data_IF_634708163747
#
_entry.id   IF_634708163747
#
_cell.length_a   1.000
_cell.length_b   1.000
_cell.length_c   1.000
_cell.angle_alpha   90.00
_cell.angle_beta   90.00
_cell.angle_gamma   90.00
#
_symmetry.space_group_name_H-M   'P 1'
#
loop_
_entity.id
_entity.type
_entity.pdbx_description
1 polymer ?
#
# COMPACT_ATOMS: atom_id res chain seq x y z
N UNK A 1 25.04 21.71 30.34
CA UNK A 1 24.69 21.69 29.14
C UNK A 1 24.47 19.94 29.12
N UNK A 2 23.05 19.67 28.98
CA UNK A 2 22.55 18.45 28.82
C UNK A 2 21.11 18.18 28.37
N UNK A 3 20.38 19.38 27.83
CA UNK A 3 19.05 19.59 27.62
C UNK A 3 19.33 19.01 25.91
N UNK A 4 20.08 18.95 24.97
CA UNK A 4 20.10 18.46 23.77
C UNK A 4 20.19 16.85 23.63
N UNK A 5 20.49 16.66 24.24
CA UNK A 5 20.77 14.73 24.38
C UNK A 5 19.37 13.87 24.45
N UNK A 6 18.31 14.26 25.43
CA UNK A 6 17.13 14.23 25.56
C UNK A 6 16.24 14.60 24.07
N UNK A 7 16.77 15.80 23.45
CA UNK A 7 16.02 16.21 22.14
C UNK A 7 16.60 15.27 20.85
N UNK A 8 17.32 15.30 20.87
CA UNK A 8 18.25 14.01 19.80
C UNK A 8 17.42 12.69 20.10
N UNK A 9 17.69 12.39 21.02
CA UNK A 9 16.84 10.74 21.38
C UNK A 9 15.51 10.65 21.12
N UNK A 10 14.68 11.92 21.27
CA UNK A 10 13.37 12.34 20.41
C UNK A 10 13.26 12.33 19.54
N UNK A 11 14.16 12.94 18.67
CA UNK A 11 13.98 12.79 17.08
C UNK A 11 14.52 12.28 16.25
N UNK A 12 15.60 11.23 16.67
CA UNK A 12 15.45 10.28 16.46
C UNK A 12 15.10 8.66 16.71
N UNK A 13 13.80 8.65 17.29
CA UNK A 13 12.86 7.80 17.99
C UNK A 13 11.59 8.02 17.05
N UNK A 14 11.21 9.70 16.87
CA UNK A 14 10.31 9.80 15.91
C UNK A 14 10.63 9.57 14.38
N UNK A 15 11.62 9.82 13.82
CA UNK A 15 12.20 9.45 12.41
C UNK A 15 12.53 7.81 12.85
N UNK A 16 12.80 7.21 13.34
CA UNK A 16 12.48 6.06 13.56
C UNK A 16 10.86 5.50 13.13
N UNK A 17 10.10 6.04 13.98
CA UNK A 17 8.70 5.61 13.89
C UNK A 17 8.21 5.80 12.87
N UNK A 18 8.78 6.89 12.04
CA UNK A 18 8.12 7.43 10.39
C UNK A 18 8.66 6.21 9.56
N UNK A 19 9.48 6.27 9.40
CA UNK A 19 10.20 5.32 8.38
C UNK A 19 9.83 3.89 8.80
N UNK A 20 9.61 3.38 10.19
CA UNK A 20 8.58 2.22 9.93
C UNK A 20 7.65 2.39 9.58
N UNK A 21 6.76 3.29 9.67
CA UNK A 21 5.60 3.01 9.07
C UNK A 21 5.58 3.24 7.76
N UNK A 22 6.64 3.79 7.12
CA UNK A 22 6.78 4.01 5.73
C UNK A 22 6.90 1.86 5.24
N UNK A 23 7.58 2.18 5.90
CA UNK A 23 8.03 0.60 5.16
C UNK A 23 7.16 -0.45 5.28
N UNK A 24 6.25 -0.66 6.56
CA UNK A 24 5.22 -1.04 7.14
C UNK A 24 4.46 -0.78 5.50
N UNK A 25 4.22 0.49 5.52
CA UNK A 25 2.87 0.43 4.48
C UNK A 25 3.13 0.18 2.86
N UNK A 26 5.14 0.57 2.51
CA UNK A 26 5.25 -0.14 1.45
C UNK A 26 5.13 -1.43 1.45
N UNK A 27 4.82 -2.65 2.26
CA UNK A 27 4.99 -3.88 2.28
C UNK A 27 3.67 -4.40 2.33
N UNK A 28 2.27 -3.44 2.96
CA UNK A 28 1.01 -3.49 2.60
C UNK A 28 0.64 -3.75 1.13
N UNK A 29 1.47 -2.37 1.00
CA UNK A 29 0.93 -2.36 -0.93
C UNK A 29 1.26 -3.17 -1.97
N UNK A 30 2.72 -3.62 -1.90
CA UNK A 30 2.81 -5.01 -2.23
C UNK A 30 2.42 -6.13 -1.89
N UNK A 31 2.03 -6.72 -1.21
CA UNK A 31 1.17 -7.50 -0.48
C UNK A 31 -0.26 -8.03 -0.83
N UNK A 32 -0.51 -6.71 -0.49
CA UNK A 32 -2.76 -5.91 -1.25
C UNK A 32 -2.45 -6.60 -2.83
N UNK A 33 -1.65 -5.27 -3.54
CA UNK A 33 -2.08 -5.39 -4.88
C UNK A 33 -1.13 -6.63 -5.30
N UNK A 34 -0.25 -6.99 -4.68
CA UNK A 34 0.11 -8.66 -5.54
C UNK A 34 -1.36 -9.92 -5.01
N UNK A 35 -1.86 -9.80 -4.10
CA UNK A 35 -2.90 -10.74 -4.01
C UNK A 35 -4.23 -10.01 -4.37
N UNK A 36 -4.63 -8.47 -4.32
CA UNK A 36 -5.74 -8.89 -5.69
C UNK A 36 -5.42 -8.82 -7.72
N UNK A 37 -4.00 -8.95 -7.85
CA UNK A 37 -3.83 -9.44 -9.18
C UNK A 37 -4.39 -10.52 -9.01
N UNK A 38 -3.67 -11.71 -8.39
CA UNK A 38 -3.69 -13.20 -8.41
C UNK A 38 -5.29 -13.34 -8.86
N UNK A 39 -6.08 -12.83 -7.42
CA UNK A 39 -7.54 -12.84 -7.45
C UNK A 39 -8.11 -12.36 -8.82
N UNK A 40 -7.73 -11.28 -9.65
CA UNK A 40 -8.53 -10.73 -10.58
C UNK A 40 -8.11 -11.79 -11.91
N UNK A 41 -7.13 -12.33 -12.29
CA UNK A 41 -6.83 -13.52 -13.46
C UNK A 41 -7.13 -14.80 -13.06
N UNK A 42 -7.28 -15.21 -11.49
CA UNK A 42 -7.38 -16.50 -11.31
C UNK A 42 -8.83 -16.82 -12.16
N UNK A 43 -10.08 -16.45 -12.16
CA UNK A 43 -10.59 -16.98 -13.21
C UNK A 43 -10.35 -17.25 -14.87
N UNK A 44 -9.28 -16.39 -15.29
CA UNK A 44 -8.81 -16.54 -16.77
C UNK A 44 -8.32 -17.63 -16.64
N UNK A 45 -7.16 -17.94 -15.87
CA UNK A 45 -6.38 -18.83 -15.25
C UNK A 45 -7.25 -20.41 -15.73
N UNK A 46 -8.35 -20.32 -14.88
CA UNK A 46 -8.40 -21.12 -14.48
C UNK A 46 -9.16 -22.10 -15.64
N UNK A 47 -9.87 -21.34 -16.20
CA UNK A 47 -10.41 -21.61 -17.86
C UNK A 47 -9.25 -21.94 -19.01
N UNK A 48 -8.18 -21.55 -18.40
CA UNK A 48 -7.08 -21.93 -19.40
C UNK A 48 -6.60 -21.33 -20.99
N UNK A 49 -7.70 -20.00 -20.04
CA UNK A 49 -7.00 -18.78 -21.16
C UNK A 49 -5.75 -17.62 -21.17
N UNK A 50 -4.85 -18.13 -22.07
CA UNK A 50 -3.86 -16.86 -22.29
C UNK A 50 -3.86 -15.63 -21.40
N UNK A 51 -2.81 -15.14 -20.57
CA UNK A 51 -3.04 -13.66 -20.16
C UNK A 51 -2.05 -13.31 -20.61
N UNK A 52 -2.39 -12.01 -21.14
CA UNK A 52 -1.15 -11.14 -22.04
C UNK A 52 -0.80 -9.99 -20.58
N UNK A 53 0.13 -10.06 -20.13
CA UNK A 53 0.23 -9.75 -19.06
C UNK A 53 1.54 -8.51 -19.31
N UNK A 54 0.86 -7.19 -19.89
CA UNK A 54 2.15 -5.96 -19.30
C UNK A 54 3.17 -5.91 -20.49
N UNK A 55 2.72 -7.25 -21.75
CA UNK A 55 3.87 -6.95 -23.07
C UNK A 55 4.99 -8.12 -22.81
N UNK A 56 4.60 -9.10 -21.64
CA UNK A 56 5.20 -10.76 -21.34
C UNK A 56 4.37 -11.67 -22.18
N UNK A 57 5.11 -12.15 -22.78
CA UNK A 57 4.60 -13.51 -23.12
C UNK A 57 3.42 -14.07 -22.92
N UNK A 58 2.47 -14.73 -23.53
CA UNK A 58 1.25 -15.12 -22.91
C UNK A 58 1.91 -16.01 -22.11
N UNK A 59 1.19 -15.72 -20.78
CA UNK A 59 1.27 -17.01 -19.96
C UNK A 59 0.05 -17.51 -19.62
N UNK A 60 0.42 -19.55 -19.43
CA UNK A 60 -0.69 -19.75 -19.92
C UNK A 60 -0.77 -20.61 -18.33
N UNK A 61 0.06 -20.17 -17.32
CA UNK A 61 0.11 -20.66 -16.04
C UNK A 61 0.35 -19.66 -14.90
N UNK A 62 -0.82 -19.76 -13.71
CA UNK A 62 -0.39 -19.51 -12.61
C UNK A 62 1.40 -18.81 -12.34
N UNK A 63 1.83 -20.10 -12.16
CA UNK A 63 3.69 -20.09 -11.90
C UNK A 63 4.26 -19.32 -12.69
N UNK A 64 3.90 -19.21 -14.12
CA UNK A 64 4.61 -18.19 -14.74
C UNK A 64 4.59 -16.83 -14.75
N UNK A 65 2.95 -16.51 -14.02
CA UNK A 65 2.59 -14.67 -14.07
C UNK A 65 2.71 -14.53 -12.63
N UNK A 66 2.50 -15.43 -11.45
CA UNK A 66 3.37 -15.26 -9.95
C UNK A 66 4.22 -14.45 -10.15
N UNK A 67 5.79 -14.80 -10.54
CA UNK A 67 7.16 -13.85 -10.72
C UNK A 67 6.71 -12.45 -11.34
N UNK A 68 6.21 -12.58 -12.10
CA UNK A 68 5.95 -10.88 -12.84
C UNK A 68 5.21 -10.33 -12.13
N UNK A 69 4.06 -10.74 -11.83
CA UNK A 69 3.00 -10.01 -10.54
C UNK A 69 3.91 -9.36 -8.91
N UNK A 70 4.51 -10.30 -8.55
CA UNK A 70 5.20 -9.89 -7.53
C UNK A 70 6.68 -8.99 -7.58
N UNK A 71 7.32 -8.57 -8.85
CA UNK A 71 8.10 -8.18 -9.46
C UNK A 71 7.72 -6.95 -9.80
N UNK A 72 6.70 -6.42 -10.40
CA UNK A 72 5.78 -5.57 -10.80
C UNK A 72 5.97 -4.52 -8.96
N UNK A 73 4.85 -5.15 -8.58
CA UNK A 73 4.52 -5.33 -7.04
C UNK A 73 5.48 -4.84 -6.28
N UNK A 74 6.39 -5.13 -6.28
CA UNK A 74 7.75 -5.01 -5.80
C UNK A 74 8.32 -3.58 -6.11
N UNK A 75 8.29 -3.17 -7.37
CA UNK A 75 8.98 -2.15 -8.09
C UNK A 75 8.24 -0.93 -7.33
N UNK A 76 6.69 -1.20 -7.91
CA UNK A 76 5.49 -0.28 -7.08
C UNK A 76 5.80 -0.04 -5.67
N UNK A 77 6.22 -0.77 -4.82
CA UNK A 77 6.61 -0.35 -3.16
C UNK A 77 7.72 -0.02 -3.23
N UNK A 78 8.28 0.09 -3.85
CA UNK A 78 10.12 0.68 -3.80
C UNK A 78 9.34 2.08 -4.44
N UNK A 79 9.04 1.82 -5.54
CA UNK A 79 8.54 3.43 -6.26
C UNK A 79 8.05 4.76 -4.90
N UNK A 80 7.22 3.90 -4.27
CA UNK A 80 5.78 4.33 -3.36
C UNK A 80 6.78 4.47 -1.95
N UNK A 81 7.36 3.57 -1.63
CA UNK A 81 8.56 3.86 -0.44
C UNK A 81 8.60 5.64 -0.11
N UNK A 82 9.14 6.71 -0.97
CA UNK A 82 9.54 7.66 -0.32
C UNK A 82 8.08 8.52 -0.34
N UNK A 83 7.09 8.64 -1.28
CA UNK A 83 6.07 9.24 -1.00
C UNK A 83 5.47 8.52 0.53
N UNK A 84 5.10 7.23 0.73
CA UNK A 84 5.07 6.91 2.43
C UNK A 84 5.86 7.77 3.48
N UNK A 85 6.84 8.01 3.07
CA UNK A 85 8.21 8.44 4.38
C UNK A 85 7.70 10.20 4.31
N UNK A 86 7.46 10.81 2.88
CA UNK A 86 7.66 12.10 2.86
C UNK A 86 5.82 12.78 3.65
N UNK A 87 4.70 11.32 3.13
CA UNK A 87 3.36 11.93 3.51
C UNK A 87 3.16 12.27 4.66
N UNK A 88 2.22 13.70 5.34
CA UNK A 88 2.05 13.02 6.79
C UNK A 88 1.02 12.23 7.06
N UNK A 89 1.02 11.98 8.48
CA UNK A 89 0.17 10.43 8.65
C UNK A 89 -1.61 11.18 8.10
N UNK A 90 -2.21 12.18 8.52
CA UNK A 90 -3.69 11.68 7.68
C UNK A 90 -3.63 11.42 6.58
N UNK A 91 -2.96 12.00 5.77
CA UNK A 91 -3.24 11.82 4.42
C UNK A 91 -2.24 10.25 3.95
N UNK A 92 -1.80 9.83 4.45
CA UNK A 92 -1.52 8.45 3.94
C UNK A 92 -2.03 7.46 4.22
N UNK A 93 -3.79 7.38 4.61
CA UNK A 93 -4.55 6.32 4.01
C UNK A 93 -5.16 7.06 2.37
N UNK A 94 -5.50 8.42 2.40
CA UNK A 94 -6.08 8.44 0.79
C UNK A 94 -4.58 8.07 -0.09
N UNK A 95 -3.76 8.80 -0.06
CA UNK A 95 -2.59 8.33 -0.90
C UNK A 95 -2.40 6.96 -1.11
N UNK A 96 -2.65 5.83 -0.31
CA UNK A 96 -2.18 4.20 -0.21
C UNK A 96 -3.65 3.99 -0.67
N UNK A 97 -4.67 4.16 -1.01
CA UNK A 97 -5.89 3.74 -1.51
C UNK A 97 -5.80 4.69 -2.60
N UNK A 98 -5.45 6.02 -3.35
CA UNK A 98 -5.84 6.27 -4.58
C UNK A 98 -4.58 5.82 -4.86
N UNK A 99 -3.11 5.78 -4.61
CA UNK A 99 -2.34 4.96 -5.62
C UNK A 99 -2.51 3.31 -6.06
N UNK A 100 -3.15 2.52 -5.08
CA UNK A 100 -3.73 1.21 -5.27
C UNK A 100 -4.84 1.41 -6.18
N UNK A 101 -5.98 2.42 -6.09
CA UNK A 101 -6.37 2.20 -6.93
C UNK A 101 -6.13 2.26 -8.74
N UNK A 102 -5.25 3.58 -8.59
CA UNK A 102 -5.10 4.23 -9.67
C UNK A 102 -3.79 2.91 -10.26
N UNK A 103 -3.55 2.35 -10.18
CA UNK A 103 -2.82 1.03 -10.49
C UNK A 103 -3.14 0.34 -10.71
N UNK A 104 -4.48 -0.43 -9.79
CA UNK A 104 -5.82 -1.29 -10.27
C UNK A 104 -6.29 -0.87 -11.96
N UNK A 105 -6.52 0.83 -11.44
CA UNK A 105 -7.34 1.23 -13.30
C UNK A 105 -5.98 1.03 -14.43
N UNK A 106 -4.57 1.16 -13.78
CA UNK A 106 -3.62 1.26 -14.95
C UNK A 106 -3.30 -0.17 -15.63
N UNK A 107 -2.99 -0.93 -14.87
CA UNK A 107 -3.34 -2.33 -15.21
C UNK A 107 -4.21 -2.73 -15.93
N UNK A 108 -5.84 -2.68 -15.79
CA UNK A 108 -6.91 -2.56 -16.37
C UNK A 108 -7.07 -1.85 -17.76
N UNK A 109 -6.45 -0.54 -18.37
CA UNK A 109 -6.67 -0.11 -18.95
C UNK A 109 -5.28 -0.62 -20.38
N UNK A 110 -3.99 -0.81 -19.72
CA UNK A 110 -2.95 -1.90 -19.99
C UNK A 110 -3.22 -2.93 -20.58
N UNK A 111 -4.06 -3.67 -19.69
CA UNK A 111 -4.41 -4.96 -20.59
C UNK A 111 -5.60 -4.91 -21.46
N UNK A 112 -6.45 -3.51 -21.37
CA UNK A 112 -7.47 -3.48 -22.25
C UNK A 112 -6.85 -2.87 -23.55
N UNK A 113 -5.31 -2.09 -23.92
CA UNK A 113 -4.23 -1.49 -24.89
C UNK A 113 -4.69 -2.79 -26.21
N UNK A 114 -4.49 -3.75 -25.67
CA UNK A 114 -5.01 -4.79 -26.79
C UNK A 114 -6.44 -5.46 -27.47
N UNK A 115 -7.57 -4.23 -26.64
CA UNK A 115 -8.57 -4.06 -27.20
C UNK A 115 -9.15 -2.17 -27.17
N UNK A 116 -10.25 -2.19 -27.35
CA UNK A 116 -10.60 -0.91 -28.06
C UNK A 116 -11.42 -0.05 -27.10
N UNK A 117 -11.44 -0.81 -25.66
CA UNK A 117 -12.03 -0.03 -24.53
C UNK A 117 -11.87 1.22 -23.95
N UNK A 118 -13.34 1.41 -23.79
CA UNK A 118 -13.53 3.49 -23.26
C UNK A 118 -13.25 3.04 -21.80
N UNK A 119 -12.56 4.27 -21.03
CA UNK A 119 -12.77 4.22 -19.27
C UNK A 119 -13.65 3.75 -18.53
N UNK A 120 -14.93 3.91 -19.32
CA UNK A 120 -16.09 3.94 -18.40
C UNK A 120 -16.56 2.31 -18.71
N UNK A 121 -15.38 1.56 -20.02
CA UNK A 121 -16.00 -0.42 -19.77
C UNK A 121 -15.61 -0.38 -19.08
N UNK A 122 -13.97 -0.17 -18.69
CA UNK A 122 -12.81 -0.70 -17.61
C UNK A 122 -13.71 -0.95 -16.73
N UNK A 123 -14.15 0.56 -15.82
CA UNK A 123 -15.09 0.29 -14.76
C UNK A 123 -16.19 -0.91 -14.44
N UNK A 124 -16.95 -1.16 -15.67
CA UNK A 124 -18.23 -2.22 -15.73
C UNK A 124 -17.52 -3.36 -15.96
N UNK A 125 -16.49 -3.40 -16.91
CA UNK A 125 -16.69 -4.40 -17.27
C UNK A 125 -15.40 -5.78 -16.36
N UNK A 126 -14.29 -4.68 -15.86
CA UNK A 126 -13.24 -5.21 -14.93
C UNK A 126 -13.27 -4.72 -13.61
N UNK A 127 -13.62 -3.52 -13.13
CA UNK A 127 -13.67 -3.05 -11.99
C UNK A 127 -14.83 -3.95 -11.22
N UNK A 128 -15.84 -3.52 -11.58
CA UNK A 128 -16.97 -3.84 -10.93
C UNK A 128 -17.17 -5.04 -10.53
N UNK A 129 -17.00 -6.58 -11.28
CA UNK A 129 -16.64 -7.93 -10.70
C UNK A 129 -16.26 -8.18 -9.88
N UNK A 130 -14.65 -7.55 -9.90
CA UNK A 130 -13.62 -7.87 -8.71
C UNK A 130 -14.19 -6.62 -7.39
N UNK A 131 -15.22 -6.07 -7.26
CA UNK A 131 -15.41 -5.47 -6.09
C UNK A 131 -15.39 -5.74 -5.02
N UNK A 132 -15.40 -7.43 -4.95
CA UNK A 132 -15.46 -7.72 -3.38
C UNK A 132 -14.08 -8.01 -3.30
N UNK A 133 -13.28 -8.39 -4.08
CA UNK A 133 -11.40 -8.49 -4.33
C UNK A 133 -11.24 -7.09 -3.71
N UNK A 134 -11.47 -6.42 -4.15
CA UNK A 134 -11.05 -4.85 -4.04
C UNK A 134 -11.08 -4.39 -2.64
N UNK A 135 -12.55 -4.71 -2.06
CA UNK A 135 -12.79 -4.59 -0.93
C UNK A 135 -11.78 -5.39 0.36
N UNK A 136 -11.87 -6.83 -0.26
CA UNK A 136 -11.42 -7.57 0.89
C UNK A 136 -9.25 -6.82 1.01
N UNK A 137 -8.67 -7.03 -0.09
CA UNK A 137 -7.86 -6.38 -0.62
C UNK A 137 -7.04 -5.42 -0.71
N UNK A 138 -8.01 -4.07 -0.60
CA UNK A 138 -7.42 -3.06 0.15
C UNK A 138 -7.75 -2.37 1.62
N UNK A 139 -9.33 -3.08 2.15
CA UNK A 139 -9.98 -2.46 3.37
C UNK A 139 -8.54 -2.84 4.34
N UNK A 140 -8.28 -4.31 4.49
CA UNK A 140 -7.67 -5.07 5.22
C UNK A 140 -6.06 -4.28 5.78
N UNK A 141 -5.36 -3.95 4.54
CA UNK A 141 -3.88 -3.34 4.76
C UNK A 141 -4.43 -0.97 5.39
N UNK A 142 -5.45 -1.10 4.81
CA UNK A 142 -5.91 0.10 5.26
C UNK A 142 -5.97 0.59 6.78
N UNK A 143 -7.04 -0.65 7.34
CA UNK A 143 -7.20 -0.70 8.98
C UNK A 143 -5.81 -0.93 9.57
N UNK A 144 -4.86 -2.08 8.72
CA UNK A 144 -3.68 -2.05 9.27
C UNK A 144 -2.91 -0.55 9.74
N UNK A 145 -3.20 -0.25 8.56
CA UNK A 145 -1.74 1.34 8.59
C UNK A 145 -2.44 2.09 9.50
N UNK A 146 -3.96 2.36 10.04
CA UNK A 146 -4.18 3.14 10.99
C UNK A 146 -4.30 2.49 11.74
N UNK A 147 -4.23 1.26 12.47
CA UNK A 147 -4.08 0.56 13.84
C UNK A 147 -2.54 0.62 14.00
N UNK A 148 -1.82 0.63 12.83
CA UNK A 148 -0.12 0.56 13.57
C UNK A 148 0.44 2.00 13.81
N UNK A 149 -0.82 3.24 13.08
CA UNK A 149 0.05 4.16 12.89
C UNK A 149 -0.71 5.09 14.48
N UNK A 150 -1.65 4.68 14.69
CA UNK A 150 -2.23 4.66 15.80
C UNK A 150 -1.31 4.06 17.43
N UNK A 151 -0.34 2.93 17.46
CA UNK A 151 -0.25 2.25 18.22
C UNK A 151 1.55 2.75 18.82
N UNK A 152 1.65 2.96 17.28
CA UNK A 152 3.69 3.87 17.05
C UNK A 152 3.38 4.93 17.72
N UNK A 153 2.36 5.82 17.45
CA UNK A 153 2.62 7.36 17.52
C UNK A 153 1.62 7.40 19.42
N UNK A 154 0.66 6.85 19.65
CA UNK A 154 0.04 7.30 20.50
C UNK A 154 1.27 7.05 22.20
N UNK A 155 2.29 6.35 22.03
CA UNK A 155 3.76 6.28 23.07
C UNK A 155 3.88 7.80 23.80
N UNK A 156 3.62 8.58 22.59
CA UNK A 156 4.41 10.17 22.61
C UNK A 156 3.46 10.62 23.81
N UNK A 157 2.26 10.92 23.73
CA UNK A 157 1.02 11.98 24.33
C UNK A 157 1.24 11.25 26.19
N UNK A 158 1.24 9.68 26.12
CA UNK A 158 1.84 10.01 27.52
C UNK A 158 2.82 10.04 28.41
N UNK A 159 4.12 10.30 27.66
CA UNK A 159 5.38 10.76 27.89
C UNK A 159 5.47 12.07 28.43
N UNK A 160 4.23 12.60 27.36
CA UNK A 160 4.69 14.52 27.88
C UNK A 160 3.38 15.14 28.75
N UNK A 161 2.43 14.00 29.06
CA UNK A 161 0.99 14.34 30.15
C UNK A 161 1.93 13.92 31.32
N UNK A 162 3.03 12.98 31.58
CA UNK A 162 3.61 12.55 32.90
C UNK A 162 5.16 13.50 33.44
N UNK A 163 5.67 14.14 31.57
CA UNK A 163 6.71 14.93 32.19
C UNK A 163 5.84 16.78 32.79
N UNK A 164 4.92 17.31 32.62
CA UNK A 164 4.54 18.55 32.64
C UNK A 164 3.54 18.21 34.08
N UNK A 165 3.17 17.11 34.66
CA UNK A 165 3.02 17.03 36.30
C UNK A 165 4.19 17.40 37.76
N UNK A 166 5.53 16.94 37.10
CA UNK A 166 6.98 17.43 38.19
C UNK A 166 7.23 18.81 37.78
N UNK A 167 7.14 19.48 37.30
CA UNK A 167 7.31 20.73 37.10
C UNK A 167 6.66 22.20 37.58
N UNK A 168 5.45 21.37 38.07
CA UNK A 168 4.45 22.83 38.80
C UNK A 168 4.68 22.75 40.39
N UNK A 169 5.81 22.40 40.75
CA UNK A 169 5.95 22.12 42.21
C UNK A 169 7.29 22.54 42.87
N UNK A 170 7.41 24.24 42.76
CA UNK A 170 8.16 25.25 43.49
C UNK A 170 8.02 26.53 43.45
#
# INVERSE_FOLDING_TARGET
MSTWMPTLRRMGRWLLRKTALALLTSLLFLISFTLFQYASWWPALAEGTPVQWSGLSPSHTLAELTPAMLEFSAVLACVYLPLFLLTPRPLLLPLFAGLWLWETYDIAFMTATASTWLPHEIIWSFILPHTHWLLLTLLAPLLLIRQLGRRLFADTSATQAGGVILDGGR
#
